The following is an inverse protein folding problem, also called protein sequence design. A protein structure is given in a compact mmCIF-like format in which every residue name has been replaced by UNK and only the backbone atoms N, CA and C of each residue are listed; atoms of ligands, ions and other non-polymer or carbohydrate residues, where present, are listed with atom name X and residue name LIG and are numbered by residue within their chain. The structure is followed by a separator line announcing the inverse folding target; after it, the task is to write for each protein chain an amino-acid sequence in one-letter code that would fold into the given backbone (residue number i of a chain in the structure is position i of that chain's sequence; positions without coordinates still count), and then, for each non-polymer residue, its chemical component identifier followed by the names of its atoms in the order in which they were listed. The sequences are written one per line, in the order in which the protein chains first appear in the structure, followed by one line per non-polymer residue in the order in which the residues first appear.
data_IF_741761662520
#
_entry.id   IF_741761662520
#
_cell.length_a   1.000
_cell.length_b   1.000
_cell.length_c   1.000
_cell.angle_alpha   90.00
_cell.angle_beta   90.00
_cell.angle_gamma   90.00
#
_symmetry.space_group_name_H-M   'P 1'
#
loop_
_entity.id
_entity.type
_entity.pdbx_description
1 polymer ?
#
# COMPACT_ATOMS: atom_id res chain seq x y z
N UNK A 1 -20.07 -23.34 -12.64
CA UNK A 1 -18.70 -22.39 -12.60
C UNK A 1 -19.21 -21.03 -11.96
N UNK A 2 -20.22 -20.07 -12.32
CA UNK A 2 -20.09 -18.64 -11.38
C UNK A 2 -19.76 -18.78 -10.15
N UNK A 3 -20.73 -19.40 -9.31
CA UNK A 3 -20.34 -20.01 -7.89
C UNK A 3 -18.92 -19.93 -7.67
N UNK A 4 -18.19 -20.76 -7.99
CA UNK A 4 -16.97 -21.16 -8.27
C UNK A 4 -16.55 -19.86 -8.26
N UNK A 5 -16.44 -18.94 -9.51
CA UNK A 5 -15.42 -17.79 -9.83
C UNK A 5 -15.88 -16.27 -8.80
N UNK A 6 -17.34 -16.80 -7.91
CA UNK A 6 -17.57 -16.07 -7.12
C UNK A 6 -16.66 -16.09 -5.56
N UNK A 7 -16.88 -17.41 -5.39
CA UNK A 7 -16.15 -18.04 -4.40
C UNK A 7 -14.35 -17.82 -4.01
N UNK A 8 -13.50 -17.85 -4.99
CA UNK A 8 -12.47 -17.23 -5.57
C UNK A 8 -12.17 -15.81 -5.18
N UNK A 9 -13.39 -15.33 -6.14
CA UNK A 9 -13.19 -13.48 -5.91
C UNK A 9 -13.30 -13.03 -4.34
N UNK A 10 -14.29 -13.90 -3.65
CA UNK A 10 -14.31 -13.66 -2.52
C UNK A 10 -12.74 -14.00 -1.18
N UNK A 11 -12.62 -15.56 -1.48
CA UNK A 11 -11.34 -16.16 -0.68
C UNK A 11 -9.96 -14.91 -1.19
N UNK A 12 -9.64 -14.29 -2.51
CA UNK A 12 -8.91 -13.90 -2.74
C UNK A 12 -8.62 -12.39 -2.44
N UNK A 13 -10.21 -11.71 -1.86
CA UNK A 13 -10.41 -10.23 -1.11
C UNK A 13 -10.40 -10.37 0.04
N UNK A 14 -10.95 -11.60 0.41
CA UNK A 14 -10.34 -11.53 2.19
C UNK A 14 -8.75 -12.04 2.11
N UNK A 15 -8.29 -12.55 1.41
CA UNK A 15 -6.80 -12.87 1.48
C UNK A 15 -6.24 -11.41 1.09
N UNK A 16 -6.68 -10.18 0.44
CA UNK A 16 -6.05 -9.32 0.19
C UNK A 16 -6.42 -8.51 1.37
N UNK A 17 -7.80 -8.05 1.57
CA UNK A 17 -7.54 -7.63 3.03
C UNK A 17 -6.95 -7.51 4.32
N UNK A 18 -7.18 -9.21 4.70
CA UNK A 18 -5.73 -9.28 5.56
C UNK A 18 -4.30 -9.52 5.58
N UNK A 19 -4.42 -9.57 4.39
CA UNK A 19 -2.59 -9.00 4.07
C UNK A 19 -2.37 -7.83 4.36
N UNK A 20 -3.29 -6.74 3.88
CA UNK A 20 -3.31 -5.14 3.88
C UNK A 20 -3.31 -4.87 5.67
N UNK A 21 -4.07 -5.67 6.46
CA UNK A 21 -4.40 -5.46 7.70
C UNK A 21 -3.14 -5.76 8.16
N UNK A 22 -2.41 -7.18 8.15
CA UNK A 22 -1.52 -8.02 8.54
C UNK A 22 -0.46 -7.13 8.28
N UNK A 23 -0.23 -7.03 7.24
CA UNK A 23 1.18 -5.48 7.08
C UNK A 23 0.93 -4.46 7.60
N UNK A 24 0.37 -3.62 7.90
CA UNK A 24 -0.08 -2.64 8.51
C UNK A 24 0.19 -2.70 10.28
N UNK A 25 -0.38 -3.69 10.40
CA UNK A 25 -0.33 -4.00 11.68
C UNK A 25 1.09 -4.27 12.47
N UNK A 26 1.98 -5.14 11.61
CA UNK A 26 3.50 -5.64 11.57
C UNK A 26 4.48 -4.27 11.52
N UNK A 27 4.29 -3.19 10.93
CA UNK A 27 4.43 -1.85 10.57
C UNK A 27 4.28 -0.75 11.96
N UNK A 28 3.17 -1.22 12.29
CA UNK A 28 3.18 -0.50 13.32
C UNK A 28 3.30 -1.09 14.49
N UNK A 29 3.61 -2.50 14.92
CA UNK A 29 4.42 -3.47 16.21
C UNK A 29 5.84 -3.03 15.79
N UNK A 30 6.37 -3.08 14.68
CA UNK A 30 8.24 -2.65 14.08
C UNK A 30 8.21 -1.18 14.64
N UNK A 31 7.45 -0.39 14.54
CA UNK A 31 7.47 1.48 14.81
C UNK A 31 7.77 0.99 16.34
N UNK A 32 6.58 0.36 17.14
CA UNK A 32 6.59 0.97 18.26
C UNK A 32 7.35 0.35 19.31
N UNK A 33 8.11 -0.97 18.52
CA UNK A 33 9.39 -1.59 19.69
C UNK A 33 10.45 -1.03 19.14
N UNK A 34 10.83 -0.32 17.80
CA UNK A 34 11.99 0.81 17.91
C UNK A 34 12.37 1.66 18.06
N UNK A 35 10.86 2.40 18.17
CA UNK A 35 10.98 3.53 19.03
C UNK A 35 10.95 3.58 20.60
N UNK A 36 10.70 2.09 21.59
CA UNK A 36 10.99 2.12 22.53
C UNK A 36 12.50 1.46 22.90
N UNK A 37 12.99 1.21 21.64
CA UNK A 37 14.31 0.78 22.11
C UNK A 37 15.17 2.45 21.64
N UNK A 38 15.13 3.37 21.02
CA UNK A 38 15.53 4.32 20.90
C UNK A 38 15.63 5.44 22.23
N UNK A 39 14.20 5.22 22.72
CA UNK A 39 13.94 6.23 23.89
C UNK A 39 14.65 5.36 24.81
N UNK A 40 15.23 4.10 25.06
CA UNK A 40 16.13 3.64 25.84
C UNK A 40 17.64 3.63 25.67
N UNK A 41 18.07 3.50 24.33
CA UNK A 41 18.87 4.28 24.01
C UNK A 41 19.88 5.52 24.37
N UNK A 42 18.28 6.61 24.38
CA UNK A 42 18.38 8.26 24.77
C UNK A 42 18.80 8.00 26.19
N UNK A 43 18.16 7.22 26.89
CA UNK A 43 18.23 7.08 28.48
C UNK A 43 19.93 6.76 28.96
N UNK A 44 20.35 5.40 28.15
CA UNK A 44 21.52 4.82 28.76
C UNK A 44 22.71 5.29 28.04
N UNK A 45 22.51 5.73 26.92
CA UNK A 45 23.75 6.55 26.39
C UNK A 45 23.47 7.63 25.51
N UNK A 46 22.88 8.92 26.15
CA UNK A 46 22.78 10.01 25.69
C UNK A 46 23.59 11.04 24.70
N UNK A 47 24.69 11.04 25.51
CA UNK A 47 25.84 11.62 24.67
C UNK A 47 25.99 11.03 23.30
N UNK A 48 25.68 9.31 22.76
CA UNK A 48 25.94 8.97 21.57
C UNK A 48 24.62 9.52 20.91
N UNK A 49 23.75 9.03 21.41
CA UNK A 49 22.26 9.57 20.42
C UNK A 49 22.35 10.97 19.74
N UNK A 50 22.51 11.86 20.81
CA UNK A 50 22.49 13.10 20.35
C UNK A 50 23.92 13.79 19.52
N UNK A 51 25.08 12.73 19.23
CA UNK A 51 25.95 12.50 18.53
C UNK A 51 24.87 12.36 16.74
N UNK A 52 24.46 10.98 16.73
CA UNK A 52 23.68 10.41 15.81
C UNK A 52 22.73 11.81 15.09
N UNK A 53 22.03 12.36 16.12
CA UNK A 53 20.81 13.60 15.71
C UNK A 53 21.93 14.65 15.03
N UNK A 54 22.91 15.19 15.88
CA UNK A 54 23.53 16.27 15.24
C UNK A 54 24.34 15.72 13.77
N UNK A 55 24.56 14.51 13.47
CA UNK A 55 25.01 13.98 12.38
C UNK A 55 23.81 14.25 11.09
N UNK A 56 22.78 13.41 11.68
CA UNK A 56 21.79 13.48 10.51
C UNK A 56 21.14 15.19 10.13
N UNK A 57 21.21 15.73 11.69
CA UNK A 57 20.80 17.50 11.29
C UNK A 57 21.45 18.09 10.07
N UNK A 58 23.05 17.69 10.50
CA UNK A 58 24.39 17.90 9.31
C UNK A 58 24.15 17.76 8.03
N UNK A 59 23.30 16.42 7.67
CA UNK A 59 23.57 15.89 6.20
C UNK A 59 22.21 16.54 5.74
N UNK A 60 21.06 17.04 6.40
CA UNK A 60 20.06 18.11 6.31
C UNK A 60 20.47 19.43 5.88
N UNK A 61 21.81 19.98 5.81
CA UNK A 61 22.19 21.01 5.59
C UNK A 61 22.70 22.02 6.82
N UNK A 62 22.15 21.52 7.97
CA UNK A 62 22.52 22.68 8.87
C UNK A 62 24.02 22.61 9.25
N UNK A 63 24.99 23.91 9.53
CA UNK A 63 25.96 24.13 9.56
C UNK A 63 26.67 23.29 11.14
N UNK A 64 27.47 22.70 11.19
CA UNK A 64 28.31 21.60 12.82
C UNK A 64 27.70 22.43 13.79
N UNK A 65 28.23 23.62 13.76
CA UNK A 65 27.81 24.68 15.06
C UNK A 65 26.21 24.56 15.51
N UNK A 66 25.23 25.18 14.30
CA UNK A 66 24.26 24.65 14.83
C UNK A 66 23.60 23.21 14.94
N UNK A 67 24.02 22.67 14.22
CA UNK A 67 23.18 21.07 14.42
C UNK A 67 23.80 20.47 16.03
N UNK A 68 24.81 20.59 17.06
CA UNK A 68 25.38 20.77 17.70
C UNK A 68 24.55 20.98 18.60
N UNK A 69 24.28 22.57 18.48
CA UNK A 69 23.09 23.14 19.55
C UNK A 69 21.65 22.66 19.40
N UNK A 70 21.02 22.38 18.66
CA UNK A 70 20.21 21.88 18.35
C UNK A 70 19.85 20.86 18.74
N UNK A 71 20.45 19.81 18.18
CA UNK A 71 20.50 18.65 18.94
C UNK A 71 20.29 18.93 20.50
N UNK A 72 21.58 19.15 21.19
CA UNK A 72 21.77 19.39 22.54
C UNK A 72 20.34 19.93 22.69
N UNK A 73 20.09 20.92 22.31
CA UNK A 73 18.71 21.82 22.77
C UNK A 73 17.08 20.69 23.01
N UNK A 74 17.20 19.72 22.11
CA UNK A 74 16.69 18.85 21.69
C UNK A 74 16.73 17.40 22.87
N UNK A 75 17.41 17.17 23.17
CA UNK A 75 18.20 16.53 24.18
C UNK A 75 17.39 16.49 25.45
N UNK A 76 16.98 17.44 25.64
CA UNK A 76 15.72 18.23 26.76
C UNK A 76 14.22 17.54 26.73
N UNK A 77 14.28 16.64 25.26
CA UNK A 77 12.78 16.22 24.88
C UNK A 77 12.69 15.11 23.97
N UNK A 78 13.26 13.75 24.96
CA UNK A 78 13.51 12.88 24.41
C UNK A 78 12.45 12.04 23.63
N UNK A 79 11.16 12.39 23.61
CA UNK A 79 10.22 11.86 22.67
C UNK A 79 10.10 12.64 21.30
N UNK A 80 10.61 13.99 21.15
CA UNK A 80 10.38 14.83 19.88
C UNK A 80 12.19 13.96 19.12
N UNK A 81 12.93 13.88 20.09
CA UNK A 81 14.28 13.48 19.63
C UNK A 81 13.87 11.80 19.07
N UNK A 82 13.54 10.95 19.75
CA UNK A 82 13.01 9.79 19.10
C UNK A 82 12.10 9.79 18.12
N UNK A 83 11.12 10.82 17.53
CA UNK A 83 10.10 10.89 16.55
C UNK A 83 10.99 11.58 15.58
N UNK A 84 12.05 12.20 15.68
CA UNK A 84 13.17 12.70 14.75
C UNK A 84 14.02 11.01 13.89
N UNK A 85 14.62 10.70 14.90
CA UNK A 85 15.48 9.42 14.64
C UNK A 85 14.40 8.41 13.82
N UNK A 86 13.05 8.39 14.50
CA UNK A 86 12.35 7.26 13.57
C UNK A 86 12.03 7.58 12.51
N UNK A 87 12.01 8.84 12.09
CA UNK A 87 11.53 10.02 10.61
C UNK A 87 12.82 9.60 9.99
N UNK A 88 13.79 10.04 10.33
CA UNK A 88 15.50 10.57 9.27
C UNK A 88 16.39 9.15 9.38
N UNK A 89 16.64 8.53 10.61
CA UNK A 89 17.20 7.28 10.76
C UNK A 89 16.55 6.20 10.26
N UNK A 90 15.76 5.69 10.23
CA UNK A 90 14.77 4.31 9.97
C UNK A 90 13.73 4.71 8.76
N UNK A 91 13.54 6.26 8.63
CA UNK A 91 12.67 6.08 7.12
C UNK A 91 11.25 5.83 7.68
N UNK A 92 10.92 5.59 9.01
CA UNK A 92 9.50 5.14 9.95
C UNK A 92 8.47 5.96 10.04
N UNK A 93 7.91 6.87 9.30
CA UNK A 93 6.89 8.08 9.45
C UNK A 93 5.68 7.17 10.59
N UNK A 94 5.38 8.18 11.91
CA UNK A 94 4.45 7.84 12.53
C UNK A 94 3.24 7.13 11.73
N UNK A 95 2.85 6.06 12.79
CA UNK A 95 1.50 4.70 12.27
C UNK A 95 0.60 5.67 12.83
N UNK A 96 0.51 7.01 13.67
CA UNK A 96 -0.76 7.05 14.55
C UNK A 96 -2.23 7.34 13.20
N UNK A 97 -1.51 8.00 12.26
CA UNK A 97 -2.63 8.35 11.14
C UNK A 97 -3.05 7.17 10.36
N UNK A 98 -2.71 6.03 10.53
CA UNK A 98 -3.16 4.65 9.95
C UNK A 98 -3.74 4.23 10.55
N UNK A 99 -5.04 3.26 10.03
CA UNK A 99 -5.49 2.01 10.72
C UNK A 99 -5.68 1.12 9.54
N UNK A 100 -4.89 -0.05 10.06
CA UNK A 100 -4.53 -1.23 9.71
C UNK A 100 -5.86 -1.95 9.56
N UNK A 101 -6.85 -1.65 10.24
CA UNK A 101 -8.66 -2.44 10.12
C UNK A 101 -9.38 -1.79 9.17
N UNK A 102 -8.76 -0.34 8.87
CA UNK A 102 -10.07 0.32 8.05
C UNK A 102 -9.25 0.44 6.50
N UNK A 103 -7.70 -0.12 7.02
CA UNK A 103 -7.15 0.22 4.97
C UNK A 103 -7.46 -1.38 4.51
N UNK A 104 -7.41 -1.90 5.39
CA UNK A 104 -7.78 -3.47 5.23
C UNK A 104 -9.18 -3.66 4.42
N UNK A 105 -9.83 -3.26 5.43
CA UNK A 105 -11.45 -3.52 4.62
C UNK A 105 -11.68 -2.43 3.69
N UNK A 106 -11.50 -1.61 3.38
CA UNK A 106 -11.37 -0.73 2.17
C UNK A 106 -10.75 -1.62 0.71
N UNK A 107 -9.34 -2.10 0.89
CA UNK A 107 -8.31 -2.90 -0.05
C UNK A 107 -9.46 -3.85 -0.41
N UNK A 108 -10.61 -4.79 0.58
CA UNK A 108 -11.42 -5.87 0.48
C UNK A 108 -12.30 -5.51 -0.39
N UNK A 109 -13.19 -4.22 -0.09
CA UNK A 109 -14.32 -3.47 -0.62
C UNK A 109 -14.41 -3.25 -2.25
N UNK A 110 -12.79 -2.44 -2.25
CA UNK A 110 -12.44 -2.40 -3.30
C UNK A 110 -12.02 -3.52 -4.26
N UNK A 111 -11.60 -4.36 -3.76
CA UNK A 111 -11.46 -6.05 -4.48
C UNK A 111 -12.51 -6.43 -5.17
N UNK A 112 -13.56 -6.55 -4.10
CA UNK A 112 -14.67 -7.28 -4.22
C UNK A 112 -15.50 -5.97 -5.69
N UNK A 113 -15.76 -4.99 -5.20
CA UNK A 113 -16.26 -3.90 -6.26
C UNK A 113 -15.80 -4.08 -7.54
N UNK A 114 -14.57 -4.16 -7.75
CA UNK A 114 -13.89 -4.07 -8.96
C UNK A 114 -14.06 -5.66 -9.83
N UNK A 115 -13.94 -6.60 -8.66
CA UNK A 115 -13.99 -8.25 -9.21
C UNK A 115 -15.34 -8.88 -9.42
N UNK A 116 -16.39 -7.80 -9.41
CA UNK A 116 -17.94 -8.10 -9.79
C UNK A 116 -18.07 -7.78 -10.82
N UNK A 117 -17.40 -6.91 -11.36
CA UNK A 117 -17.79 -6.33 -12.81
C UNK A 117 -17.88 -6.91 -13.94
N UNK A 118 -16.70 -7.82 -14.04
CA UNK A 118 -16.70 -8.80 -15.31
C UNK A 118 -17.77 -9.77 -14.94
N UNK A 119 -17.94 -10.35 -13.99
CA UNK A 119 -19.09 -11.12 -13.81
C UNK A 119 -21.01 -10.89 -13.81
N UNK A 120 -21.21 -9.45 -13.74
CA UNK A 120 -22.04 -9.07 -13.93
C UNK A 120 -23.11 -9.44 -14.88
N UNK A 121 -21.88 -9.23 -16.07
CA UNK A 121 -22.81 -9.33 -17.20
C UNK A 121 -23.17 -11.19 -17.77
N UNK A 122 -22.85 -12.18 -17.24
CA UNK A 122 -23.09 -13.56 -16.95
C UNK A 122 -24.10 -13.88 -15.49
N UNK A 123 -24.21 -12.69 -15.18
CA UNK A 123 -25.76 -12.97 -13.87
C UNK A 123 -27.24 -12.73 -15.30
N UNK A 124 -27.38 -11.38 -15.68
CA UNK A 124 -28.21 -10.89 -16.28
C UNK A 124 -28.24 -11.53 -17.65
N UNK A 125 -27.17 -12.08 -18.71
CA UNK A 125 -27.54 -12.28 -19.51
C UNK A 125 -27.03 -13.68 -20.19
N UNK A 126 -28.05 -14.82 -20.77
CA UNK A 126 -27.57 -16.08 -20.70
C UNK A 126 -25.88 -16.47 -21.29
N UNK A 127 -25.17 -17.73 -21.37
CA UNK A 127 -23.76 -18.04 -21.62
C UNK A 127 -24.29 -18.41 -22.84
N UNK A 128 -23.66 -17.04 -24.02
CA UNK A 128 -23.49 -17.08 -25.12
C UNK A 128 -22.23 -16.04 -25.18
N UNK A 129 -21.64 -16.14 -26.95
CA UNK A 129 -20.32 -15.76 -27.33
C UNK A 129 -20.55 -14.03 -26.95
N UNK A 130 -22.04 -13.30 -26.97
CA UNK A 130 -22.02 -12.12 -26.97
C UNK A 130 -21.66 -11.74 -25.94
N UNK A 131 -22.75 -12.28 -24.86
CA UNK A 131 -21.92 -12.35 -22.78
C UNK A 131 -20.30 -12.34 -23.12
N UNK A 132 -19.80 -13.08 -23.67
CA UNK A 132 -18.35 -13.29 -23.31
C UNK A 132 -17.66 -11.58 -23.62
N UNK A 133 -17.80 -11.32 -25.15
CA UNK A 133 -17.36 -9.96 -25.45
C UNK A 133 -17.99 -8.91 -24.45
N UNK A 134 -19.35 -8.76 -24.08
CA UNK A 134 -19.57 -7.71 -22.98
C UNK A 134 -19.08 -7.77 -21.65
N UNK A 135 -18.45 -9.15 -21.10
CA UNK A 135 -17.85 -9.19 -19.98
C UNK A 135 -16.44 -8.43 -20.28
N UNK A 136 -15.98 -8.92 -21.56
CA UNK A 136 -14.23 -7.97 -21.96
C UNK A 136 -14.37 -6.39 -21.58
N UNK A 137 -15.53 -6.36 -22.47
CA UNK A 137 -15.60 -4.69 -22.14
C UNK A 137 -16.17 -3.87 -20.72
N UNK A 138 -16.43 -4.81 -20.22
CA UNK A 138 -16.50 -4.65 -18.39
C UNK A 138 -15.81 -4.77 -17.64
N UNK A 139 -14.44 -5.53 -18.18
CA UNK A 139 -13.48 -5.63 -17.71
C UNK A 139 -12.49 -4.26 -17.90
N UNK A 140 -12.74 -3.87 -19.22
CA UNK A 140 -11.92 -3.13 -19.90
C UNK A 140 -12.53 -1.78 -19.45
N UNK A 141 -13.83 -1.67 -19.07
CA UNK A 141 -14.20 -0.24 -18.39
C UNK A 141 -14.35 -0.25 -17.26
N UNK A 142 -13.68 -1.24 -16.14
CA UNK A 142 -13.48 -1.55 -14.58
C UNK A 142 -12.16 -1.10 -14.52
N UNK A 143 -11.04 -1.50 -15.25
CA UNK A 143 -9.82 -1.28 -15.96
C UNK A 143 -9.38 0.29 -15.79
N UNK A 144 -10.33 1.01 -16.76
CA UNK A 144 -10.36 2.17 -17.27
C UNK A 144 -10.59 2.94 -16.24
N UNK A 145 -11.50 2.70 -15.06
CA UNK A 145 -11.90 3.18 -14.20
C UNK A 145 -10.80 3.29 -13.32
N UNK A 146 -10.31 2.05 -12.72
CA UNK A 146 -9.54 1.97 -11.71
C UNK A 146 -7.95 3.06 -12.14
N UNK A 147 -7.56 3.43 -13.71
CA UNK A 147 -6.83 3.86 -14.01
C UNK A 147 -6.80 5.28 -13.83
N UNK A 148 -8.26 5.79 -14.11
CA UNK A 148 -8.53 7.10 -13.72
C UNK A 148 -8.81 7.38 -12.29
N UNK A 149 -8.88 6.94 -11.73
CA UNK A 149 -9.16 6.75 -10.23
C UNK A 149 -7.59 6.65 -9.51
N UNK A 150 -6.46 5.99 -9.72
CA UNK A 150 -5.09 6.06 -9.85
C UNK A 150 -4.60 7.55 -10.46
N UNK A 151 -4.78 8.18 -11.35
CA UNK A 151 -4.71 8.97 -11.53
C UNK A 151 -4.87 10.74 -11.14
N UNK A 152 -6.54 10.41 -10.55
CA UNK A 152 -6.99 11.39 -9.40
C UNK A 152 -6.20 11.51 -8.44
N UNK A 153 -5.86 10.24 -7.75
CA UNK A 153 -4.99 10.06 -6.61
C UNK A 153 -3.92 10.62 -6.23
N UNK A 154 -3.10 10.18 -7.53
CA UNK A 154 -1.71 10.42 -7.35
C UNK A 154 -1.25 11.70 -8.18
N UNK A 155 -1.94 12.39 -9.26
CA UNK A 155 -1.79 13.39 -9.84
C UNK A 155 -0.34 13.53 -10.63
N UNK A 156 -0.55 12.02 -11.16
CA UNK A 156 0.69 11.63 -12.55
C UNK A 156 -0.53 11.82 -13.66
N UNK A 157 0.51 11.99 -14.59
CA UNK A 157 0.20 11.67 -16.14
C UNK A 157 -0.97 10.83 -16.29
N UNK A 158 -2.12 11.25 -16.71
CA UNK A 158 -3.43 10.13 -17.18
C UNK A 158 -2.85 9.17 -18.36
N UNK A 159 -2.07 9.64 -18.95
CA UNK A 159 -1.67 8.76 -20.17
C UNK A 159 -0.61 7.37 -19.36
N UNK A 160 0.02 7.79 -18.34
CA UNK A 160 1.08 6.61 -18.10
C UNK A 160 0.16 6.17 -17.42
N UNK A 161 -0.55 6.61 -16.00
CA UNK A 161 -1.58 5.83 -15.21
C UNK A 161 -2.51 4.94 -15.78
N UNK A 162 -3.45 5.01 -16.95
CA UNK A 162 -3.95 4.15 -17.73
C UNK A 162 -3.02 3.57 -18.27
N UNK A 163 -1.93 3.57 -19.32
CA UNK A 163 -0.72 2.84 -19.58
C UNK A 163 -0.74 1.64 -18.92
N UNK A 164 -0.13 2.10 -18.01
CA UNK A 164 0.33 1.10 -16.86
C UNK A 164 -1.06 0.12 -16.40
N UNK A 165 -1.73 0.39 -16.07
CA UNK A 165 -3.10 -0.28 -15.52
C UNK A 165 -3.42 -1.35 -16.85
N UNK A 166 -3.94 -1.14 -17.91
CA UNK A 166 -4.57 -1.31 -19.05
C UNK A 166 -3.29 -2.83 -19.40
N UNK A 167 -2.30 -1.96 -19.44
CA UNK A 167 -0.96 -2.97 -19.79
C UNK A 167 -1.15 -4.61 -18.95
N UNK A 168 -0.91 -4.21 -17.31
CA UNK A 168 -1.09 -4.76 -16.51
C UNK A 168 -1.68 -5.98 -16.25
N UNK A 169 -3.44 -5.10 -16.66
CA UNK A 169 -4.57 -5.88 -16.70
C UNK A 169 -4.48 -6.77 -17.77
N UNK A 170 -3.88 -6.29 -18.86
CA UNK A 170 -3.94 -7.03 -20.70
C UNK A 170 -3.02 -8.26 -20.35
N UNK A 171 -1.82 -8.27 -19.80
CA UNK A 171 -1.07 -9.23 -19.48
C UNK A 171 -1.50 -10.28 -18.61
N UNK A 172 -2.43 -9.64 -17.40
CA UNK A 172 -2.96 -10.76 -16.66
C UNK A 172 -4.15 -11.58 -17.36
N UNK A 173 -4.41 -10.90 -17.78
CA UNK A 173 -5.81 -11.60 -18.62
C UNK A 173 -4.96 -12.60 -19.69
N UNK A 174 -4.40 -12.13 -20.41
CA UNK A 174 -3.55 -13.28 -21.36
C UNK A 174 -3.05 -14.57 -21.08
N UNK A 175 -2.23 -14.31 -19.28
CA UNK A 175 -2.07 -15.34 -18.83
C UNK A 175 -3.22 -16.16 -17.85
N UNK A 176 -3.89 -15.93 -17.26
CA UNK A 176 -5.27 -16.74 -17.29
C UNK A 176 -5.80 -17.56 -18.18
N UNK A 177 -6.02 -16.63 -19.86
CA UNK A 177 -6.82 -17.11 -20.85
C UNK A 177 -5.94 -18.52 -21.21
N UNK A 178 -4.57 -18.07 -21.26
CA UNK A 178 -3.61 -19.39 -22.08
C UNK A 178 -3.40 -20.59 -20.47
N UNK A 179 -3.59 -20.21 -19.45
CA UNK A 179 -3.68 -21.19 -18.19
C UNK A 179 -5.16 -22.04 -18.76
N UNK A 180 -6.28 -20.88 -18.79
CA UNK A 180 -7.70 -21.72 -18.98
C UNK A 180 -7.62 -22.81 -20.09
N UNK A 181 -6.82 -22.50 -21.25
CA UNK A 181 -7.05 -22.95 -22.16
C UNK A 181 -6.25 -23.88 -22.14
N UNK A 182 -4.82 -24.33 -21.61
CA UNK A 182 -4.60 -25.40 -21.22
C UNK A 182 -4.87 -26.13 -20.25
N UNK A 183 -5.90 -26.08 -19.58
CA UNK A 183 -5.79 -26.68 -18.49
C UNK A 183 -7.81 -27.34 -18.89
N UNK A 184 -8.48 -26.41 -19.46
CA UNK A 184 -9.39 -26.87 -19.57
C UNK A 184 -9.62 -27.74 -21.26
N UNK A 185 -9.06 -27.34 -22.05
CA UNK A 185 -8.73 -28.51 -23.34
C UNK A 185 -10.29 -28.56 -24.12
#
# INVERSE_FOLDING_TARGET
MLVFGLANLFADGVSMGLGEFLSGRAARDMYHTRRNTELRALRDNPAQELRELQQILQERGLPQGIAAQTATALGDHPEAVADLMMTYEFGQPDPRDDTPAINGSFTFVAFLAFGVIPLVPYFVFPPTDRTFWISVGATLAALAALGLLRWSATGERLARTMGETVSVGTLCAAVAFGVGWLVGG
#
